data_IF_127671503095
#
_entry.id   IF_127671503095
#
_cell.length_a   1.000
_cell.length_b   1.000
_cell.length_c   1.000
_cell.angle_alpha   90.00
_cell.angle_beta   90.00
_cell.angle_gamma   90.00
#
_symmetry.space_group_name_H-M   'P 1'
#
loop_
_entity.id
_entity.type
_entity.pdbx_description
1 polymer ?
#
# COMPACT_ATOMS: atom_id res chain seq x y z
N UNK A 1 5.09 -15.10 -16.28
CA UNK A 1 3.39 -13.71 -16.30
C UNK A 1 2.22 -14.03 -16.29
N UNK A 2 1.72 -14.60 -16.90
CA UNK A 2 0.24 -14.31 -17.69
C UNK A 2 -0.33 -15.76 -16.30
N UNK A 3 0.41 -16.63 -15.90
CA UNK A 3 -0.78 -17.24 -14.92
C UNK A 3 -0.75 -16.83 -13.61
N UNK A 4 0.37 -15.70 -13.49
CA UNK A 4 0.09 -14.99 -11.77
C UNK A 4 -1.14 -14.33 -11.79
N UNK A 5 -1.26 -13.19 -13.13
CA UNK A 5 -2.57 -12.35 -13.36
C UNK A 5 -3.61 -12.64 -13.71
N UNK A 6 -3.83 -14.38 -13.77
CA UNK A 6 -5.00 -15.31 -13.50
C UNK A 6 -5.64 -15.26 -12.37
N UNK A 7 -4.35 -15.31 -11.40
CA UNK A 7 -5.33 -15.77 -10.12
C UNK A 7 -5.30 -14.21 -9.48
N UNK A 8 -5.22 -13.44 -9.92
CA UNK A 8 -5.47 -11.96 -9.55
C UNK A 8 -7.07 -11.41 -10.10
N UNK A 9 -7.32 -12.28 -10.37
CA UNK A 9 -8.63 -11.59 -11.30
C UNK A 9 -9.95 -12.24 -10.80
N UNK A 10 -9.06 -13.07 -9.39
CA UNK A 10 -10.47 -13.68 -8.26
C UNK A 10 -10.51 -12.61 -7.03
N UNK A 11 -9.68 -11.58 -7.07
CA UNK A 11 -9.36 -10.46 -6.21
C UNK A 11 -9.64 -9.03 -6.52
N UNK A 12 -10.39 -8.92 -7.67
CA UNK A 12 -10.62 -8.14 -8.12
C UNK A 12 -11.33 -6.84 -7.31
N UNK A 13 -12.18 -7.01 -6.47
CA UNK A 13 -13.38 -6.28 -5.76
C UNK A 13 -12.20 -5.67 -4.53
N UNK A 14 -11.65 -6.73 -3.96
CA UNK A 14 -10.73 -6.43 -2.87
C UNK A 14 -9.53 -5.66 -3.29
N UNK A 15 -9.25 -5.61 -4.62
CA UNK A 15 -8.11 -5.00 -4.96
C UNK A 15 -8.98 -3.19 -5.58
N UNK A 16 -9.67 -3.44 -5.71
CA UNK A 16 -10.78 -1.57 -6.05
C UNK A 16 -10.89 -1.27 -4.51
N UNK A 17 -11.39 -2.12 -3.30
CA UNK A 17 -11.16 -1.29 -2.50
C UNK A 17 -10.15 -1.33 -1.64
N UNK A 18 -8.96 -1.54 -2.08
CA UNK A 18 -7.45 -1.34 -1.32
C UNK A 18 -7.23 0.06 -1.94
N UNK A 19 -7.67 0.21 -3.43
CA UNK A 19 -7.28 1.65 -4.13
C UNK A 19 -8.11 2.49 -3.40
N UNK A 20 -9.39 2.07 -2.91
CA UNK A 20 -10.67 3.61 -2.32
C UNK A 20 -9.31 3.74 -0.99
N UNK A 21 -9.20 2.75 -0.15
CA UNK A 21 -8.87 3.12 1.04
C UNK A 21 -7.22 3.84 1.04
N UNK A 22 -6.19 3.43 -0.01
CA UNK A 22 -4.49 3.92 -0.19
C UNK A 22 -5.32 5.68 -0.35
N UNK A 23 -6.25 5.55 -1.24
CA UNK A 23 -6.83 7.18 -1.56
C UNK A 23 -6.40 7.80 -0.18
N UNK A 24 -7.97 7.47 0.81
CA UNK A 24 -8.22 7.74 1.63
C UNK A 24 -6.78 8.35 2.95
N UNK A 25 -6.10 7.36 3.05
CA UNK A 25 -4.84 7.16 3.52
C UNK A 25 -4.07 8.64 3.32
N UNK A 26 -3.75 8.67 1.81
CA UNK A 26 -2.94 9.79 1.68
C UNK A 26 -3.71 10.95 0.96
N UNK A 27 -4.66 11.12 1.27
CA UNK A 27 -5.26 12.48 1.54
C UNK A 27 -5.35 12.95 2.96
N UNK A 28 -5.57 11.95 4.15
CA UNK A 28 -5.36 12.47 5.15
C UNK A 28 -3.83 12.80 5.30
N UNK A 29 -2.64 12.21 4.81
CA UNK A 29 -1.60 12.71 5.05
C UNK A 29 -1.24 14.05 4.23
N UNK A 30 -2.16 14.48 3.16
CA UNK A 30 -1.83 15.89 2.57
C UNK A 30 -2.24 16.48 3.47
N UNK A 31 -3.78 16.25 3.80
CA UNK A 31 -4.36 17.33 4.81
C UNK A 31 -3.64 17.90 5.64
N UNK A 32 -3.13 17.40 6.33
CA UNK A 32 -2.14 17.33 7.64
C UNK A 32 -1.48 18.65 7.68
N UNK A 33 -0.41 19.00 6.54
CA UNK A 33 0.25 20.08 6.23
C UNK A 33 -0.62 21.26 5.89
N UNK A 34 -1.45 21.31 5.72
CA UNK A 34 -2.67 22.40 5.48
C UNK A 34 -2.87 23.05 7.18
N UNK A 35 -3.65 21.94 7.88
CA UNK A 35 -3.84 21.81 8.96
C UNK A 35 -2.85 22.97 10.11
N UNK A 36 -1.66 22.19 9.91
CA UNK A 36 -0.51 22.95 10.55
C UNK A 36 -0.78 24.64 10.02
N UNK A 37 -0.26 24.69 8.62
CA UNK A 37 -0.51 25.83 8.23
C UNK A 37 -1.48 26.74 8.60
N UNK A 38 -3.06 26.32 9.01
CA UNK A 38 -4.13 27.04 9.30
C UNK A 38 -3.80 27.25 11.13
N UNK A 39 -2.85 26.56 11.69
CA UNK A 39 -2.68 26.35 13.40
C UNK A 39 -1.37 28.04 13.35
N UNK A 40 -0.80 27.58 12.26
CA UNK A 40 -0.02 29.12 12.48
C UNK A 40 -0.41 30.15 12.00
N UNK A 41 -1.19 29.89 10.87
CA UNK A 41 -1.81 31.61 10.30
C UNK A 41 -2.69 32.12 10.77
N UNK A 42 -3.84 31.31 11.30
CA UNK A 42 -5.12 31.37 12.01
C UNK A 42 -5.12 31.64 13.62
N UNK A 43 -4.38 30.51 14.13
CA UNK A 43 -3.68 30.20 15.29
C UNK A 43 -2.79 31.29 16.01
N UNK A 44 -1.83 31.13 15.51
CA UNK A 44 -0.91 31.27 16.38
C UNK A 44 -0.23 32.78 16.00
N UNK A 45 -0.35 33.38 15.11
CA UNK A 45 -0.42 34.81 14.55
C UNK A 45 -1.50 36.05 15.04
N UNK A 46 -2.53 35.44 14.67
CA UNK A 46 -3.83 35.66 15.57
C UNK A 46 -4.01 36.03 16.88
N UNK A 47 -3.38 35.11 17.53
CA UNK A 47 -3.10 34.46 18.95
C UNK A 47 -4.64 34.72 19.12
N UNK A 48 -5.41 33.80 18.21
CA UNK A 48 -6.80 32.64 18.69
C UNK A 48 -6.44 31.51 19.18
N UNK A 49 -6.52 31.34 20.48
CA UNK A 49 -6.63 30.10 21.03
C UNK A 49 -7.79 29.19 20.77
N UNK A 50 -8.51 29.25 20.68
CA UNK A 50 -10.04 28.74 20.14
C UNK A 50 -9.54 27.84 19.09
N UNK A 51 -9.04 28.69 17.74
CA UNK A 51 -8.94 27.79 16.06
C UNK A 51 -7.31 26.93 16.54
N UNK A 52 -7.11 27.30 17.41
CA UNK A 52 -5.30 25.98 17.72
C UNK A 52 -6.00 25.01 18.06
N UNK A 53 -7.00 25.10 19.38
CA UNK A 53 -7.84 23.85 19.83
C UNK A 53 -8.94 23.21 18.56
N UNK A 54 -9.12 24.02 17.81
CA UNK A 54 -10.30 23.15 17.03
C UNK A 54 -9.48 22.54 15.98
N UNK A 55 -8.64 23.29 15.51
CA UNK A 55 -7.52 22.80 14.42
C UNK A 55 -7.02 21.62 14.91
N UNK A 56 -6.19 21.66 15.62
CA UNK A 56 -5.31 20.42 16.59
C UNK A 56 -6.30 19.13 16.62
N UNK A 57 -8.01 19.46 16.98
CA UNK A 57 -8.87 18.14 17.30
C UNK A 57 -8.73 17.41 15.98
N UNK A 58 -9.00 18.42 15.07
CA UNK A 58 -9.23 17.92 13.54
C UNK A 58 -8.20 16.95 13.16
N UNK A 59 -6.72 17.72 13.27
CA UNK A 59 -6.13 16.64 13.04
C UNK A 59 -5.64 15.46 13.68
N UNK A 60 -6.12 15.09 14.82
CA UNK A 60 -5.88 14.06 15.53
C UNK A 60 -7.11 13.21 14.49
N UNK A 61 -8.41 14.06 14.76
CA UNK A 61 -8.97 13.21 13.99
C UNK A 61 -9.20 12.78 12.01
N UNK A 62 -8.49 13.42 11.90
CA UNK A 62 -8.13 12.87 10.27
C UNK A 62 -6.62 11.92 10.70
N UNK A 63 -5.61 12.17 11.48
CA UNK A 63 -4.68 11.15 12.10
C UNK A 63 -5.35 9.54 11.84
N UNK A 64 -6.52 9.91 13.00
CA UNK A 64 -7.32 8.47 13.09
C UNK A 64 -7.71 7.74 12.30
N UNK A 65 -8.45 8.58 11.37
CA UNK A 65 -9.15 8.32 10.15
C UNK A 65 -8.21 7.62 9.34
N UNK A 66 -7.08 8.31 9.35
CA UNK A 66 -6.00 8.01 8.32
C UNK A 66 -5.46 6.32 8.65
N UNK A 67 -5.37 6.51 10.27
CA UNK A 67 -5.07 4.85 10.64
C UNK A 67 -5.55 4.18 10.70
N UNK A 68 -6.74 4.09 10.34
CA UNK A 68 -7.88 3.18 10.34
C UNK A 68 -7.69 2.58 8.58
N UNK A 69 -8.00 3.53 7.71
CA UNK A 69 -7.91 3.23 6.65
C UNK A 69 -6.40 2.37 6.11
N UNK A 70 -5.29 3.00 6.92
CA UNK A 70 -3.79 2.12 6.54
C UNK A 70 -3.59 0.88 7.24
N UNK A 71 -4.54 0.36 7.98
CA UNK A 71 -4.83 -0.85 8.91
C UNK A 71 -5.69 -1.53 7.63
N UNK A 72 -6.53 -1.17 7.64
CA UNK A 72 -7.76 -1.66 6.64
C UNK A 72 -6.94 -1.95 5.33
N UNK A 73 -5.92 -1.32 4.62
CA UNK A 73 -5.18 -1.37 3.06
C UNK A 73 -4.35 -2.57 3.75
N UNK A 74 -3.85 -2.80 4.77
CA UNK A 74 -2.65 -4.17 5.25
C UNK A 74 -3.49 -4.94 5.49
N UNK A 75 -4.37 -5.09 6.10
CA UNK A 75 -5.19 -6.59 6.22
C UNK A 75 -5.95 -6.71 4.86
N UNK A 76 -5.92 -5.88 3.59
CA UNK A 76 -6.07 -6.56 2.19
C UNK A 76 -5.55 -6.89 1.93
N UNK A 77 -4.13 -6.01 1.55
CA UNK A 77 -2.82 -6.47 1.10
C UNK A 77 -2.68 -7.80 1.36
N UNK A 78 -2.32 -7.86 3.13
CA UNK A 78 -2.01 -9.65 2.87
C UNK A 78 -3.53 -10.22 3.10
N UNK A 79 -4.42 -10.34 3.12
CA UNK A 79 -5.22 -11.06 2.27
C UNK A 79 -5.27 -11.41 0.91
N UNK A 80 -4.77 -10.64 0.38
CA UNK A 80 -5.10 -10.97 -1.06
C UNK A 80 -3.57 -11.70 -1.97
N UNK A 81 -2.23 -11.04 -0.82
CA UNK A 81 -0.99 -11.56 -1.14
C UNK A 81 -1.00 -13.34 -0.38
N UNK A 82 -1.17 -13.49 0.54
CA UNK A 82 -1.32 -14.50 1.60
C UNK A 82 -2.19 -15.95 0.55
N UNK A 83 -3.44 -14.90 0.28
CA UNK A 83 -4.16 -16.19 -0.82
C UNK A 83 -3.70 -16.22 -2.13
N UNK A 84 -3.21 -15.51 -2.78
CA UNK A 84 -2.05 -15.87 -4.05
C UNK A 84 -1.21 -16.80 -3.54
N UNK A 85 -0.63 -16.85 -2.54
CA UNK A 85 0.95 -17.67 -2.32
C UNK A 85 0.40 -19.23 -1.54
N UNK A 86 -1.00 -19.21 -0.90
CA UNK A 86 -1.66 -20.66 -1.13
C UNK A 86 -1.75 -21.15 -1.85
N UNK A 87 -2.53 -20.34 -3.37
CA UNK A 87 -2.80 -21.19 -4.20
C UNK A 87 -1.42 -21.67 -5.42
N UNK A 88 -0.02 -20.92 -5.21
CA UNK A 88 1.10 -21.00 -5.53
C UNK A 88 1.48 -22.26 -5.20
N UNK A 89 1.55 -22.04 -3.76
CA UNK A 89 2.51 -23.09 -2.85
C UNK A 89 1.10 -24.77 -3.27
N UNK A 90 -0.10 -24.62 -3.62
CA UNK A 90 -0.78 -25.76 -4.13
C UNK A 90 -0.38 -26.70 -5.39
N UNK A 91 -0.58 -25.02 -5.98
CA UNK A 91 0.44 -25.92 -7.48
C UNK A 91 1.77 -26.41 -7.30
N UNK A 92 2.52 -25.32 -6.78
CA UNK A 92 4.01 -26.22 -6.85
C UNK A 92 3.81 -27.78 -6.50
N UNK A 93 3.16 -27.84 -5.24
CA UNK A 93 3.23 -29.23 -4.53
C UNK A 93 2.73 -30.19 -5.29
N UNK A 94 1.16 -30.29 -6.13
CA UNK A 94 0.94 -31.01 -6.70
C UNK A 94 1.71 -31.36 -8.11
N UNK A 95 2.88 -30.50 -8.95
CA UNK A 95 3.49 -30.27 -9.24
C UNK A 95 5.06 -30.93 -9.67
N UNK A 96 5.21 -31.21 -7.98
CA UNK A 96 6.33 -31.66 -7.41
C UNK A 96 5.72 -33.18 -7.17
N UNK A 97 4.87 -33.36 -6.98
CA UNK A 97 4.18 -35.03 -6.78
C UNK A 97 4.18 -35.77 -7.88
N UNK A 98 3.96 -34.80 -9.29
CA UNK A 98 4.01 -35.25 -10.47
C UNK A 98 5.50 -35.64 -11.36
N UNK A 99 5.93 -35.60 -10.65
CA UNK A 99 7.67 -35.51 -10.85
C UNK A 99 7.88 -36.78 -11.10
N UNK A 100 8.81 -37.22 -12.32
CA UNK A 100 9.41 -38.72 -12.42
C UNK A 100 10.93 -39.04 -11.64
N UNK A 101 11.16 -39.94 -11.31
CA UNK A 101 12.52 -40.09 -10.82
C UNK A 101 14.18 -39.54 -11.59
N UNK A 102 13.11 -39.52 -12.96
CA UNK A 102 14.46 -38.36 -13.80
C UNK A 102 14.55 -36.82 -13.40
N UNK A 103 13.50 -36.56 -12.90
CA UNK A 103 13.28 -34.87 -13.31
C UNK A 103 13.76 -34.75 -11.75
N UNK A 104 14.04 -35.66 -10.49
CA UNK A 104 14.56 -35.12 -9.39
C UNK A 104 15.99 -35.19 -9.26
N UNK A 105 16.62 -35.62 -10.81
CA UNK A 105 17.44 -35.57 -10.65
C UNK A 105 18.17 -34.16 -11.78
N UNK A 106 17.55 -33.06 -12.24
CA UNK A 106 17.88 -32.30 -13.12
C UNK A 106 17.57 -31.14 -11.45
N UNK A 107 16.27 -31.31 -10.74
CA UNK A 107 16.21 -30.43 -9.23
C UNK A 107 16.47 -31.38 -8.06
N UNK A 108 17.25 -30.77 -7.57
CA UNK A 108 17.69 -31.19 -6.18
C UNK A 108 16.42 -30.82 -5.22
N UNK A 109 16.00 -32.51 -4.57
CA UNK A 109 15.20 -31.88 -3.27
C UNK A 109 15.40 -31.26 -2.53
N UNK A 110 16.51 -30.84 -2.53
CA UNK A 110 17.25 -29.45 -1.06
C UNK A 110 16.59 -28.21 -2.04
N UNK A 111 16.60 -28.15 -3.78
CA UNK A 111 16.45 -26.83 -4.57
C UNK A 111 14.26 -26.70 -4.21
N UNK A 112 13.83 -28.11 -4.02
CA UNK A 112 12.77 -27.88 -4.21
C UNK A 112 11.97 -27.60 -3.10
N UNK A 113 12.88 -27.84 -2.14
CA UNK A 113 12.51 -27.29 -0.44
C UNK A 113 12.24 -26.17 -0.35
N UNK A 114 13.19 -25.51 -1.02
CA UNK A 114 13.61 -24.01 -0.91
C UNK A 114 12.61 -23.07 -1.83
N UNK A 115 12.20 -23.90 -3.02
CA UNK A 115 11.50 -22.68 -3.85
C UNK A 115 10.20 -23.21 -3.45
N UNK A 116 9.62 -24.05 -3.15
CA UNK A 116 8.09 -24.26 -1.82
C UNK A 116 8.24 -23.49 -0.42
N UNK A 117 9.19 -23.03 -0.16
CA UNK A 117 8.83 -22.52 1.14
C UNK A 117 9.75 -20.71 1.18
N UNK A 118 10.74 -20.75 0.68
CA UNK A 118 11.77 -19.48 0.88
C UNK A 118 10.63 -18.69 -0.62
N UNK A 119 11.06 -18.70 -1.54
CA UNK A 119 10.59 -18.63 -2.84
C UNK A 119 8.70 -17.73 -3.04
N UNK A 120 8.55 -18.79 -2.44
CA UNK A 120 6.50 -18.27 -1.97
C UNK A 120 6.55 -17.72 -1.32
N UNK A 121 7.32 -17.14 0.12
CA UNK A 121 7.57 -16.40 0.70
C UNK A 121 7.78 -15.30 0.80
N UNK A 122 8.75 -14.92 -0.37
CA UNK A 122 9.60 -13.71 -0.90
C UNK A 122 8.27 -13.15 -1.66
N UNK A 123 8.19 -14.17 -2.83
CA UNK A 123 6.40 -13.83 -3.71
C UNK A 123 5.48 -13.38 -2.47
N UNK A 124 5.32 -13.40 -1.65
CA UNK A 124 3.93 -12.94 -0.81
C UNK A 124 4.16 -11.48 -0.13
N UNK A 125 5.72 -11.26 0.04
CA UNK A 125 5.65 -9.90 1.09
C UNK A 125 6.66 -9.40 -0.37
N UNK A 126 7.23 -9.49 -1.31
CA UNK A 126 6.65 -8.71 -2.66
C UNK A 126 5.68 -8.39 -2.81
N UNK A 127 4.37 -9.52 -3.15
CA UNK A 127 3.12 -8.91 -3.33
C UNK A 127 2.55 -7.80 -2.51
N UNK A 128 2.92 -7.82 -0.99
CA UNK A 128 2.51 -7.00 0.25
C UNK A 128 3.06 -5.83 -0.05
N UNK A 129 4.32 -5.62 -0.65
CA UNK A 129 5.09 -4.27 -0.76
C UNK A 129 4.17 -3.46 -1.98
N UNK A 130 4.51 -4.53 -3.10
CA UNK A 130 3.61 -3.93 -4.77
C UNK A 130 2.28 -3.44 -3.92
N UNK A 131 1.15 -4.16 -3.70
CA UNK A 131 0.09 -3.79 -3.04
C UNK A 131 0.13 -2.30 -2.72
N UNK A 132 1.10 -2.01 -1.50
CA UNK A 132 1.32 -0.87 -0.54
C UNK A 132 1.72 0.00 -0.70
N UNK A 133 2.65 -0.22 -1.39
CA UNK A 133 4.43 1.23 -1.37
C UNK A 133 3.57 1.65 -3.49
N UNK A 134 3.76 0.58 -3.75
CA UNK A 134 3.73 0.92 -5.52
C UNK A 134 2.14 1.56 -5.97
N UNK A 135 1.39 1.27 -5.17
CA UNK A 135 0.29 1.60 -5.79
C UNK A 135 -0.03 3.22 -4.70
N UNK A 136 0.42 3.50 -3.44
CA UNK A 136 0.35 4.72 -2.75
C UNK A 136 1.50 5.47 -3.50
N UNK A 137 2.63 5.33 -4.10
CA UNK A 137 3.28 6.33 -4.46
C UNK A 137 2.97 7.08 -6.05
N UNK A 138 2.04 6.48 -6.74
CA UNK A 138 1.61 7.46 -7.67
C UNK A 138 0.54 8.29 -7.54
N UNK A 139 -0.47 7.49 -6.15
CA UNK A 139 -1.85 8.70 -5.84
C UNK A 139 -1.06 10.28 -5.08
N UNK A 140 0.18 9.35 -4.04
CA UNK A 140 0.75 10.17 -3.23
C UNK A 140 1.44 11.58 -3.95
N UNK A 141 2.09 11.36 -5.38
CA UNK A 141 2.92 12.19 -6.08
C UNK A 141 1.95 12.95 -6.93
N UNK A 142 0.62 12.55 -7.44
CA UNK A 142 -0.49 13.53 -7.99
C UNK A 142 -1.29 14.55 -6.68
N UNK A 143 -1.94 13.58 -6.01
CA UNK A 143 -2.16 14.66 -4.57
C UNK A 143 -1.37 15.13 -4.13
N UNK A 144 0.08 14.77 -3.88
CA UNK A 144 1.26 15.67 -3.52
C UNK A 144 1.33 17.47 -4.63
N UNK A 145 1.53 17.00 -6.22
CA UNK A 145 1.32 18.01 -6.42
C UNK A 145 0.22 18.62 -7.47
N UNK A 146 -0.81 18.47 -7.21
CA UNK A 146 -1.83 19.37 -7.13
C UNK A 146 -2.11 20.11 -5.86
N UNK A 147 -1.51 19.87 -5.18
CA UNK A 147 -1.75 20.20 -3.33
C UNK A 147 -0.62 21.28 -3.14
N UNK A 148 0.65 21.23 -3.61
CA UNK A 148 1.75 21.99 -4.00
C UNK A 148 1.49 23.40 -5.14
N UNK A 149 0.96 22.81 -5.73
CA UNK A 149 0.59 23.96 -7.43
C UNK A 149 -0.79 25.13 -6.64
N UNK A 150 -1.70 24.65 -5.37
CA UNK A 150 -3.04 25.22 -5.47
C UNK A 150 -2.32 26.41 -4.17
N UNK A 151 -1.62 26.00 -3.07
CA UNK A 151 -0.53 26.73 -1.93
C UNK A 151 0.03 27.47 -2.34
N UNK A 152 0.95 26.99 -3.32
CA UNK A 152 2.43 27.71 -3.36
C UNK A 152 2.39 27.78 -4.91
N UNK A 153 2.02 28.22 -6.07
CA UNK A 153 2.54 28.35 -7.57
C UNK A 153 3.66 28.56 -7.70
N UNK A 154 3.89 30.05 -7.04
CA UNK A 154 5.16 30.32 -7.31
C UNK A 154 6.81 29.99 -7.18
N UNK A 155 6.24 29.07 -5.99
CA UNK A 155 7.37 27.84 -5.50
C UNK A 155 7.39 26.99 -6.01
N UNK A 156 6.48 26.59 -7.30
CA UNK A 156 6.27 25.48 -7.84
C UNK A 156 7.68 24.75 -8.74
N UNK A 157 7.99 25.52 -9.17
CA UNK A 157 9.15 25.44 -10.32
C UNK A 157 10.58 25.11 -9.56
N UNK A 158 10.35 25.19 -7.80
CA UNK A 158 12.05 24.44 -7.91
C UNK A 158 11.20 23.15 -7.77
N UNK A 159 10.47 22.84 -8.14
CA UNK A 159 9.99 20.85 -7.68
C UNK A 159 10.49 20.52 -9.45
N UNK A 160 10.34 21.36 -10.49
CA UNK A 160 10.77 21.04 -12.05
C UNK A 160 12.41 20.56 -12.19
#
# INVERSE_FOLDING_TARGET
MKHILRIFRGYWLLFIILIGFTYGVVMANLWLPDKMSEIVNNGIIKQDMSAIWNNGLMMILVTAAGGFCSIVVGFLAARIATGMAQKLRLKLFERIESFSLADFNKFSTASLITRSTNDIQQIQTTSIMLLRLALMAPIMAIGGLQKAMNNAPDLSWIIA
#
